data_IF_445362903223
#
_entry.id   IF_445362903223
#
_cell.length_a   1.000
_cell.length_b   1.000
_cell.length_c   1.000
_cell.angle_alpha   90.00
_cell.angle_beta   90.00
_cell.angle_gamma   90.00
#
_symmetry.space_group_name_H-M   'P 1'
#
loop_
_entity.id
_entity.type
_entity.pdbx_description
1 polymer ?
#
# COMPACT_ATOMS: atom_id res chain seq x y z
N UNK A 1 -32.11 -27.55 7.50
CA UNK A 1 -31.20 -27.50 6.84
C UNK A 1 -30.26 -26.53 6.91
N UNK A 2 -29.54 -26.03 7.21
CA UNK A 2 -28.24 -24.88 7.45
C UNK A 2 -28.26 -24.53 5.96
N UNK A 3 -28.65 -23.29 5.58
CA UNK A 3 -28.79 -22.72 4.24
C UNK A 3 -27.26 -22.66 3.67
N UNK A 4 -27.15 -22.90 2.13
CA UNK A 4 -25.90 -22.48 1.82
C UNK A 4 -25.02 -21.52 1.76
N UNK A 5 -24.48 -21.21 2.25
CA UNK A 5 -23.75 -20.35 1.88
C UNK A 5 -23.03 -19.94 0.86
N UNK A 6 -23.29 -19.69 -0.45
CA UNK A 6 -23.05 -19.55 -1.54
C UNK A 6 -21.52 -18.52 -1.98
N UNK A 7 -20.33 -19.18 -1.67
CA UNK A 7 -19.43 -18.60 -1.82
C UNK A 7 -19.18 -18.66 -3.35
N UNK A 8 -18.96 -17.13 -3.54
CA UNK A 8 -19.06 -16.76 -4.88
C UNK A 8 -17.01 -16.37 -4.44
N UNK A 9 -16.29 -17.29 -5.27
CA UNK A 9 -14.91 -17.23 -5.67
C UNK A 9 -15.24 -16.42 -7.06
N UNK A 10 -14.34 -15.49 -7.30
CA UNK A 10 -13.41 -14.64 -8.16
C UNK A 10 -12.44 -15.04 -8.46
N UNK A 11 -11.79 -15.48 -9.47
CA UNK A 11 -10.57 -16.06 -9.71
C UNK A 11 -10.41 -14.74 -11.04
N UNK A 12 -8.93 -14.50 -10.54
CA UNK A 12 -8.39 -13.96 -11.66
C UNK A 12 -7.40 -14.27 -12.47
N UNK A 13 -7.24 -14.99 -13.68
CA UNK A 13 -6.15 -15.82 -14.27
C UNK A 13 -5.64 -14.18 -15.18
N UNK A 14 -5.84 -13.02 -15.21
CA UNK A 14 -5.34 -12.17 -16.03
C UNK A 14 -3.82 -11.34 -15.03
N UNK A 15 -3.85 -12.02 -13.88
CA UNK A 15 -2.66 -11.43 -12.82
C UNK A 15 -1.50 -11.77 -14.03
N UNK A 16 -0.27 -10.76 -14.05
CA UNK A 16 0.91 -10.79 -14.30
C UNK A 16 2.06 -10.60 -13.12
N UNK A 17 3.14 -11.16 -13.30
CA UNK A 17 4.37 -11.16 -12.24
C UNK A 17 4.68 -9.40 -12.00
N UNK A 18 4.98 -8.68 -11.26
CA UNK A 18 5.42 -7.42 -11.14
C UNK A 18 6.63 -7.46 -11.76
N UNK A 19 7.29 -6.11 -12.31
CA UNK A 19 8.19 -5.75 -12.85
C UNK A 19 8.44 -4.54 -12.36
N UNK A 20 10.20 -4.72 -12.01
CA UNK A 20 10.38 -3.85 -11.16
C UNK A 20 12.08 -3.76 -11.90
N UNK A 21 12.24 -2.53 -12.18
CA UNK A 21 13.69 -1.62 -12.86
C UNK A 21 14.23 -1.38 -11.81
N UNK A 22 15.62 -1.09 -11.85
CA UNK A 22 16.06 -0.36 -10.57
C UNK A 22 17.49 0.22 -11.51
N UNK A 23 17.39 1.61 -11.65
CA UNK A 23 18.90 2.01 -11.81
C UNK A 23 20.07 2.75 -10.78
N UNK A 24 21.18 2.00 -10.64
CA UNK A 24 22.13 2.54 -9.87
C UNK A 24 22.91 3.30 -10.32
N UNK A 25 23.89 3.88 -9.37
CA UNK A 25 25.06 4.76 -9.82
C UNK A 25 25.91 5.11 -8.60
N UNK A 26 27.47 4.50 -8.43
CA UNK A 26 28.09 4.41 -6.93
C UNK A 26 28.53 5.31 -7.72
N UNK A 27 29.92 6.08 -5.99
CA UNK A 27 30.43 6.59 -6.58
C UNK A 27 31.77 6.56 -5.33
N UNK A 28 32.61 5.76 -4.86
CA UNK A 28 33.43 5.85 -3.74
C UNK A 28 35.16 7.17 -4.10
N UNK A 29 35.57 7.07 -3.13
CA UNK A 29 36.10 7.68 -2.88
C UNK A 29 36.90 8.01 -1.70
N UNK A 30 38.78 7.49 -2.03
CA UNK A 30 39.00 7.02 -0.26
C UNK A 30 40.89 7.92 -0.32
N UNK A 31 40.60 8.88 1.07
CA UNK A 31 41.65 10.18 0.73
C UNK A 31 42.22 9.98 2.21
N UNK A 32 43.66 9.97 2.53
CA UNK A 32 44.36 10.15 3.73
C UNK A 32 43.29 9.52 4.84
N UNK A 33 42.99 8.32 4.68
CA UNK A 33 42.10 7.37 5.73
C UNK A 33 40.82 7.78 5.85
N UNK A 34 39.88 9.10 5.05
CA UNK A 34 38.57 9.36 4.49
C UNK A 34 38.30 8.38 3.33
N UNK A 35 37.01 7.64 4.09
CA UNK A 35 36.31 7.23 2.60
C UNK A 35 34.76 7.75 2.51
N UNK A 36 34.66 8.01 1.44
CA UNK A 36 32.90 8.69 1.21
C UNK A 36 32.53 7.44 -0.31
N UNK A 37 31.62 7.30 0.30
CA UNK A 37 30.51 6.55 -0.49
C UNK A 37 28.97 7.47 -0.69
N UNK A 38 28.88 7.33 -1.95
CA UNK A 38 27.72 7.89 -2.32
C UNK A 38 26.83 6.88 -3.39
N UNK A 39 25.32 6.76 -3.25
CA UNK A 39 24.61 6.06 -3.94
C UNK A 39 23.75 6.68 -4.79
N UNK A 40 23.24 6.99 -6.01
CA UNK A 40 22.19 7.48 -6.55
C UNK A 40 21.41 5.97 -7.06
N UNK A 41 20.38 6.23 -6.70
CA UNK A 41 19.37 5.23 -7.27
C UNK A 41 17.97 5.63 -7.87
N UNK A 42 17.33 5.33 -8.76
CA UNK A 42 16.33 5.66 -9.29
C UNK A 42 15.52 3.86 -9.42
N UNK A 43 13.95 3.57 -8.83
CA UNK A 43 13.63 2.88 -9.15
C UNK A 43 12.29 2.34 -9.53
N UNK A 44 11.82 2.13 -10.28
CA UNK A 44 10.47 1.74 -10.83
C UNK A 44 9.40 0.58 -11.26
N UNK A 45 8.93 0.30 -10.11
CA UNK A 45 7.63 -1.35 -10.25
C UNK A 45 6.76 -0.86 -11.23
N UNK A 46 6.49 -1.54 -12.26
CA UNK A 46 5.09 -1.79 -12.69
C UNK A 46 4.43 -2.71 -12.25
N UNK A 47 3.07 -3.01 -12.44
CA UNK A 47 2.04 -3.92 -12.34
C UNK A 47 2.35 -5.01 -11.05
N UNK A 48 2.32 -3.70 -9.80
CA UNK A 48 2.47 -4.22 -8.20
C UNK A 48 0.94 -4.56 -8.38
N UNK A 49 0.69 -5.55 -7.42
CA UNK A 49 -0.51 -5.92 -6.77
C UNK A 49 -1.10 -5.25 -6.15
N UNK A 50 -2.58 -4.91 -5.90
CA UNK A 50 -3.55 -3.88 -5.39
C UNK A 50 -4.91 -4.79 -4.82
N UNK A 51 -5.23 -4.68 -3.92
CA UNK A 51 -7.22 -5.28 -3.92
C UNK A 51 -7.95 -3.82 -4.70
N UNK A 52 -8.49 -4.12 -5.05
CA UNK A 52 -9.64 -2.89 -5.56
C UNK A 52 -11.09 -3.50 -5.22
N UNK A 53 -11.76 -2.73 -4.85
CA UNK A 53 -13.05 -3.10 -4.80
C UNK A 53 -13.92 -3.50 -5.94
N UNK A 54 -14.30 -4.36 -6.71
CA UNK A 54 -15.55 -3.77 -7.79
C UNK A 54 -16.83 -4.39 -7.52
N UNK A 55 -17.56 -3.92 -8.16
CA UNK A 55 -19.25 -4.08 -7.87
C UNK A 55 -19.73 -4.56 -8.71
N UNK A 56 -20.21 -6.30 -8.53
CA UNK A 56 -20.80 -7.34 -9.37
C UNK A 56 -22.56 -7.72 -9.43
N UNK A 57 -22.96 -7.16 -10.04
CA UNK A 57 -24.49 -7.39 -10.40
C UNK A 57 -25.24 -8.30 -9.81
N UNK A 58 -26.36 -8.65 -8.85
CA UNK A 58 -26.73 -9.92 -8.83
C UNK A 58 -28.01 -9.54 -8.46
N UNK A 59 -28.31 -10.46 -9.21
CA UNK A 59 -30.36 -11.07 -9.43
C UNK A 59 -30.59 -11.63 -8.69
N UNK A 60 -31.62 -11.62 -8.28
CA UNK A 60 -32.55 -13.36 -7.32
C UNK A 60 -33.71 -12.98 -6.94
N UNK A 61 -34.29 -13.65 -6.91
CA UNK A 61 -35.72 -13.83 -6.00
C UNK A 61 -35.86 -13.44 -4.44
N UNK A 62 -36.56 -12.57 -4.18
CA UNK A 62 -36.91 -12.71 -2.49
C UNK A 62 -37.87 -12.78 -2.42
N UNK A 63 -38.57 -13.04 -1.78
CA UNK A 63 -39.47 -13.66 -0.74
C UNK A 63 -39.81 -12.51 0.17
N UNK A 64 -41.00 -12.01 -0.17
CA UNK A 64 -41.67 -11.17 0.49
C UNK A 64 -43.00 -11.17 0.98
N UNK A 65 -43.39 -11.00 1.81
CA UNK A 65 -45.01 -11.05 3.11
C UNK A 65 -45.82 -10.17 1.54
N UNK A 66 -47.41 -10.65 1.24
CA UNK A 66 -48.00 -9.77 0.56
C UNK A 66 -48.73 -8.75 0.77
N UNK A 67 -48.39 -8.69 2.32
CA UNK A 67 -49.67 -7.60 2.93
C UNK A 67 -48.82 -6.33 3.14
N UNK A 68 -47.52 -6.47 3.31
CA UNK A 68 -46.60 -5.73 3.55
C UNK A 68 -45.20 -5.29 2.77
N UNK A 69 -44.97 -6.11 2.16
CA UNK A 69 -43.83 -6.22 1.41
C UNK A 69 -42.56 -6.25 1.69
N UNK A 70 -42.77 -6.87 2.69
CA UNK A 70 -41.18 -6.74 3.67
C UNK A 70 -40.51 -8.12 3.91
N UNK A 71 -39.65 -8.62 4.28
CA UNK A 71 -38.64 -9.87 3.73
C UNK A 71 -39.41 -10.63 4.93
N UNK A 72 -39.54 -11.76 4.70
CA UNK A 72 -40.23 -13.19 5.50
C UNK A 72 -39.09 -13.24 6.57
N UNK A 73 -39.00 -12.39 7.77
CA UNK A 73 -37.97 -13.01 8.62
C UNK A 73 -38.91 -13.56 10.18
N UNK A 74 -37.99 -14.35 11.01
CA UNK A 74 -38.50 -14.83 11.88
C UNK A 74 -38.94 -16.40 11.79
N UNK A 75 -39.66 -16.59 10.58
CA UNK A 75 -39.80 -18.40 10.78
C UNK A 75 -39.56 -18.48 9.51
N UNK A 76 -39.22 -19.95 8.85
CA UNK A 76 -39.14 -20.54 7.74
C UNK A 76 -41.07 -20.10 6.68
N UNK A 77 -40.76 -19.64 5.51
CA UNK A 77 -41.62 -19.17 4.48
C UNK A 77 -42.03 -20.30 4.40
N UNK A 78 -43.77 -20.74 4.39
CA UNK A 78 -44.20 -21.65 3.45
C UNK A 78 -44.67 -21.16 1.96
N UNK A 79 -44.94 -22.25 1.06
CA UNK A 79 -44.83 -22.06 0.14
C UNK A 79 -46.29 -20.98 -0.50
N UNK A 80 -47.06 -20.63 0.15
CA UNK A 80 -48.25 -19.62 0.51
C UNK A 80 -48.07 -18.19 0.63
N UNK A 81 -46.69 -18.60 0.99
CA UNK A 81 -46.35 -16.57 1.81
C UNK A 81 -45.63 -16.21 0.44
N UNK A 82 -45.62 -17.13 -0.46
CA UNK A 82 -44.07 -16.76 -1.28
C UNK A 82 -45.19 -15.09 -2.49
N UNK A 83 -44.70 -14.49 -2.55
CA UNK A 83 -44.78 -13.17 -3.40
C UNK A 83 -43.37 -13.38 -3.71
N UNK A 84 -42.98 -13.85 -5.30
CA UNK A 84 -42.12 -13.40 -5.87
C UNK A 84 -41.15 -11.95 -6.09
N UNK A 85 -40.49 -11.34 -5.94
CA UNK A 85 -40.18 -9.70 -5.93
C UNK A 85 -39.05 -9.87 -6.54
N UNK A 86 -38.60 -10.22 -7.94
CA UNK A 86 -37.36 -9.82 -8.71
C UNK A 86 -36.78 -8.78 -7.86
N UNK A 87 -35.40 -9.03 -7.32
CA UNK A 87 -34.43 -8.05 -6.66
C UNK A 87 -33.47 -8.43 -7.46
N UNK A 88 -32.54 -6.58 -7.73
CA UNK A 88 -31.31 -6.47 -8.03
C UNK A 88 -30.32 -5.65 -7.16
N UNK A 89 -29.37 -6.04 -7.10
CA UNK A 89 -28.16 -5.10 -6.68
C UNK A 89 -26.82 -5.62 -6.59
N UNK A 90 -25.71 -4.87 -5.98
CA UNK A 90 -24.53 -4.64 -6.18
C UNK A 90 -24.01 -5.40 -4.96
N UNK A 91 -23.08 -6.26 -5.30
CA UNK A 91 -21.95 -7.48 -4.31
C UNK A 91 -20.85 -6.44 -4.47
N UNK A 92 -20.36 -5.98 -3.63
CA UNK A 92 -18.62 -5.14 -3.68
C UNK A 92 -17.78 -6.61 -3.74
N UNK A 93 -16.42 -6.73 -3.72
CA UNK A 93 -15.96 -8.17 -4.06
C UNK A 93 -14.26 -7.40 -4.14
N UNK A 94 -13.69 -7.86 -3.17
CA UNK A 94 -11.73 -7.20 -3.30
C UNK A 94 -11.28 -8.10 -4.62
N UNK A 95 -10.95 -7.38 -5.53
CA UNK A 95 -10.15 -8.44 -6.71
C UNK A 95 -9.39 -7.50 -6.55
N UNK A 96 -7.91 -8.60 -6.82
CA UNK A 96 -6.59 -8.17 -6.84
C UNK A 96 -5.81 -8.00 -8.20
N UNK A 97 -5.61 -6.80 -8.51
CA UNK A 97 -5.33 -6.70 -9.56
C UNK A 97 -3.83 -5.76 -10.10
N UNK A 98 -2.93 -5.86 -11.23
CA UNK A 98 -1.66 -5.09 -11.41
C UNK A 98 -2.27 -4.05 -11.19
N UNK A 99 -2.62 -3.06 -10.38
CA UNK A 99 -2.75 -1.68 -11.49
C UNK A 99 -1.86 -0.50 -10.31
N UNK A 100 -1.10 -1.17 -9.31
CA UNK A 100 0.54 -0.31 -8.67
C UNK A 100 1.14 -0.27 -8.90
N UNK A 101 1.39 1.22 -9.12
CA UNK A 101 2.71 1.34 -9.83
C UNK A 101 3.72 2.14 -8.33
N UNK A 102 4.60 2.35 -8.24
CA UNK A 102 5.76 2.60 -7.63
C UNK A 102 7.40 3.29 -7.98
N UNK A 103 7.07 4.24 -7.79
CA UNK A 103 8.82 5.31 -7.96
C UNK A 103 9.31 5.41 -7.18
N UNK A 104 10.22 5.01 -6.68
CA UNK A 104 11.75 5.73 -5.86
C UNK A 104 12.94 5.84 -6.35
N UNK A 105 13.35 7.30 -6.02
CA UNK A 105 14.62 7.40 -6.06
C UNK A 105 15.10 8.08 -4.98
N UNK A 106 16.39 8.27 -4.56
CA UNK A 106 17.18 8.28 -3.43
C UNK A 106 18.45 8.50 -3.65
N UNK A 107 19.46 9.01 -2.77
CA UNK A 107 20.80 9.26 -1.80
C UNK A 107 21.24 8.66 -0.97
N UNK A 108 21.75 7.48 -0.94
CA UNK A 108 22.64 7.28 -0.05
C UNK A 108 23.78 7.21 0.17
N UNK A 109 24.27 7.86 1.68
CA UNK A 109 25.72 8.26 1.41
C UNK A 109 26.32 7.10 2.27
N UNK A 110 27.62 7.07 2.79
CA UNK A 110 28.71 6.79 4.06
C UNK A 110 30.02 7.22 4.13
N UNK A 111 30.13 8.07 5.01
CA UNK A 111 31.41 9.10 5.27
C UNK A 111 32.08 7.88 6.56
N UNK A 112 33.35 7.78 6.08
CA UNK A 112 33.94 7.39 7.60
C UNK A 112 35.57 8.05 7.65
N UNK A 113 35.92 8.10 8.48
CA UNK A 113 36.89 9.17 8.93
C UNK A 113 37.90 8.19 9.44
N UNK A 114 39.21 8.80 9.41
CA UNK A 114 40.28 8.33 10.04
C UNK A 114 40.91 7.62 11.64
N UNK A 115 41.20 6.52 11.92
CA UNK A 115 40.88 6.16 13.37
C UNK A 115 41.99 7.47 14.03
N UNK A 116 40.84 7.72 15.00
CA UNK A 116 41.20 8.84 16.52
C UNK A 116 42.24 7.98 16.94
N UNK A 117 43.48 8.44 16.82
CA UNK A 117 44.38 7.30 17.45
C UNK A 117 44.22 7.41 19.15
N UNK A 118 44.48 8.84 19.53
CA UNK A 118 44.35 9.24 21.23
C UNK A 118 43.36 8.19 21.98
N UNK A 119 42.17 8.49 21.05
CA UNK A 119 40.75 7.77 21.60
C UNK A 119 40.68 6.36 21.32
N UNK A 120 41.69 5.94 20.29
CA UNK A 120 41.22 4.60 19.65
C UNK A 120 39.59 4.21 19.15
N UNK A 121 39.33 5.42 18.53
CA UNK A 121 37.85 5.30 17.89
C UNK A 121 37.77 5.39 17.00
N UNK A 122 36.93 5.03 16.17
CA UNK A 122 35.89 5.20 14.55
C UNK A 122 35.43 6.05 14.04
N UNK A 123 35.18 7.04 13.65
CA UNK A 123 33.63 7.47 13.50
C UNK A 123 33.07 7.53 12.02
N UNK A 124 31.59 7.23 12.19
CA UNK A 124 31.04 6.92 10.50
C UNK A 124 29.72 7.43 10.94
N UNK A 125 29.72 7.98 9.38
CA UNK A 125 28.22 8.94 9.42
C UNK A 125 27.69 8.20 7.81
N UNK A 126 26.76 7.80 8.21
CA UNK A 126 25.58 7.37 7.12
C UNK A 126 24.29 7.68 7.22
N UNK A 127 23.58 7.73 5.84
CA UNK A 127 22.06 8.30 6.26
C UNK A 127 21.60 7.80 4.36
N UNK A 128 20.46 8.10 4.73
CA UNK A 128 19.82 8.31 3.19
C UNK A 128 18.53 9.62 2.94
N UNK A 129 18.41 9.85 1.63
CA UNK A 129 17.19 10.37 1.19
C UNK A 129 16.41 9.33 -0.13
N UNK A 130 15.19 9.43 0.87
CA UNK A 130 14.34 8.54 0.30
C UNK A 130 13.36 9.53 -0.94
N UNK A 131 12.43 9.58 -1.66
CA UNK A 131 11.29 9.95 -2.53
C UNK A 131 10.94 9.22 -3.18
N UNK A 132 9.79 8.64 -2.07
CA UNK A 132 8.73 7.12 -3.01
C UNK A 132 7.37 7.53 -3.19
N UNK A 133 7.32 7.37 -4.89
CA UNK A 133 5.79 7.74 -5.25
C UNK A 133 4.84 6.15 -4.98
N UNK A 134 3.62 6.26 -4.74
CA UNK A 134 2.41 4.98 -4.81
C UNK A 134 1.64 6.10 -5.78
N UNK A 135 1.13 5.41 -6.90
CA UNK A 135 0.04 5.41 -7.60
C UNK A 135 -0.86 4.11 -7.74
N UNK A 136 -2.31 4.36 -7.94
CA UNK A 136 -3.15 3.27 -8.81
C UNK A 136 -3.58 3.97 -9.85
N UNK A 137 -3.43 2.56 -10.83
CA UNK A 137 -4.17 2.79 -12.14
C UNK A 137 -5.64 2.18 -11.83
N UNK A 138 -6.03 1.67 -11.03
CA UNK A 138 -7.28 0.92 -11.14
C UNK A 138 -8.53 1.92 -11.00
N UNK A 139 -9.90 2.01 -11.56
CA UNK A 139 -10.40 2.93 -11.40
C UNK A 139 -11.41 2.44 -10.11
N UNK A 140 -11.83 3.90 -9.23
CA UNK A 140 -12.56 3.14 -7.97
C UNK A 140 -14.19 3.29 -8.46
N UNK A 141 -14.76 2.34 -8.12
CA UNK A 141 -15.87 2.47 -8.07
C UNK A 141 -16.83 2.21 -6.77
N UNK A 142 -18.19 3.10 -7.26
CA UNK A 142 -18.68 3.55 -5.87
C UNK A 142 -20.20 3.00 -6.05
N UNK A 143 -20.84 2.41 -5.13
CA UNK A 143 -22.26 2.26 -5.29
C UNK A 143 -22.95 3.20 -3.72
N UNK A 144 -23.99 3.77 -4.62
CA UNK A 144 -24.41 4.59 -3.96
C UNK A 144 -25.46 4.06 -2.42
N UNK A 145 -25.02 3.69 -0.84
CA UNK A 145 -26.10 3.39 -0.38
C UNK A 145 -27.68 3.59 -0.31
N UNK A 146 -28.19 4.61 -0.84
CA UNK A 146 -29.18 5.39 -0.51
C UNK A 146 -30.18 5.80 -1.77
N UNK A 147 -31.31 5.12 -1.54
CA UNK A 147 -32.42 5.15 -2.64
C UNK A 147 -33.92 5.64 -1.60
N UNK A 148 -34.81 6.79 -2.01
CA UNK A 148 -35.86 6.71 -1.36
C UNK A 148 -37.03 6.38 -1.02
N UNK A 149 -36.56 5.17 -1.67
CA UNK A 149 -37.69 3.81 -2.24
C UNK A 149 -36.99 2.51 -1.41
N UNK A 150 -36.08 2.43 -0.50
CA UNK A 150 -35.71 1.51 0.14
C UNK A 150 -35.09 -0.58 -0.49
N UNK A 151 -35.35 0.61 -2.04
CA UNK A 151 -34.25 -0.07 -3.10
C UNK A 151 -33.00 0.08 -3.34
N UNK A 152 -31.91 -1.02 -3.36
CA UNK A 152 -30.70 -0.19 -3.70
C UNK A 152 -30.59 0.62 -5.47
N UNK A 153 -29.56 1.52 -5.37
CA UNK A 153 -29.22 1.99 -6.50
C UNK A 153 -28.89 0.98 -7.89
N UNK A 154 -29.49 1.31 -9.08
CA UNK A 154 -29.42 0.47 -10.07
C UNK A 154 -28.26 0.47 -10.62
N UNK A 155 -27.37 1.51 -10.28
CA UNK A 155 -26.15 2.11 -11.09
C UNK A 155 -25.11 2.27 -10.27
N UNK A 156 -23.41 1.61 -10.56
CA UNK A 156 -22.36 1.92 -9.64
C UNK A 156 -21.52 2.73 -10.40
N UNK A 157 -20.75 4.30 -10.15
CA UNK A 157 -20.44 5.07 -10.40
C UNK A 157 -18.96 4.51 -10.60
N UNK A 158 -18.29 4.85 -11.84
CA UNK A 158 -16.63 4.67 -12.02
C UNK A 158 -15.74 5.68 -12.42
N UNK A 159 -15.00 6.35 -11.50
CA UNK A 159 -14.04 7.25 -11.57
C UNK A 159 -12.79 6.64 -11.31
N UNK A 160 -11.82 7.75 -12.32
CA UNK A 160 -10.45 7.57 -12.31
C UNK A 160 -10.02 7.98 -10.87
N UNK A 161 -9.08 7.06 -10.64
CA UNK A 161 -8.17 7.21 -9.26
C UNK A 161 -6.88 8.17 -9.51
N UNK A 162 -6.76 9.17 -9.86
CA UNK A 162 -5.88 10.13 -9.67
C UNK A 162 -5.04 9.75 -8.62
N UNK A 163 -5.34 9.53 -7.31
CA UNK A 163 -4.78 9.20 -5.87
C UNK A 163 -2.86 9.22 -5.65
N UNK A 164 -2.54 10.07 -5.57
CA UNK A 164 -0.95 9.54 -5.29
C UNK A 164 -0.10 9.92 -4.00
N UNK A 165 0.23 8.77 -3.42
CA UNK A 165 0.73 8.80 -2.00
C UNK A 165 2.20 9.05 -2.56
N UNK A 166 3.08 10.33 -1.73
CA UNK A 166 4.07 10.88 -1.81
C UNK A 166 4.78 10.65 -0.29
N UNK A 167 5.68 9.65 -0.05
CA UNK A 167 6.66 9.56 1.26
C UNK A 167 8.10 9.96 0.69
N UNK A 168 8.33 11.29 1.89
CA UNK A 168 9.90 11.36 1.69
C UNK A 168 10.38 11.21 2.66
N UNK A 169 11.89 10.53 3.16
CA UNK A 169 12.59 10.28 3.97
C UNK A 169 14.21 11.31 4.19
N UNK A 170 14.18 11.56 5.35
CA UNK A 170 15.55 12.00 5.48
C UNK A 170 16.31 11.94 6.23
N UNK A 171 17.38 10.93 6.75
CA UNK A 171 17.92 10.41 8.11
C UNK A 171 19.44 10.50 8.19
N UNK A 172 20.10 10.81 9.14
CA UNK A 172 21.42 10.27 9.54
C UNK A 172 21.59 9.27 10.47
N UNK A 173 22.53 8.85 10.51
CA UNK A 173 23.31 7.96 11.52
C UNK A 173 24.82 8.49 12.04
N UNK A 174 25.21 8.50 13.16
CA UNK A 174 26.28 8.91 13.61
C UNK A 174 26.91 7.49 14.43
N UNK A 175 27.95 7.18 13.78
CA UNK A 175 28.75 5.76 15.09
C UNK A 175 29.89 6.18 15.78
N UNK A 176 30.28 6.14 16.57
CA UNK A 176 31.03 5.95 17.61
C UNK A 176 31.85 4.51 17.87
N UNK A 177 32.57 3.83 17.56
CA UNK A 177 32.84 2.95 17.98
C UNK A 177 34.40 2.99 19.08
N UNK A 178 34.24 3.00 19.94
CA UNK A 178 35.93 3.32 20.78
C UNK A 178 36.14 2.33 21.46
N UNK A 179 37.45 1.45 21.00
CA UNK A 179 37.92 0.57 21.31
C UNK A 179 39.28 0.57 22.83
N UNK A 180 39.13 -0.14 23.34
CA UNK A 180 39.05 -0.26 25.30
C UNK A 180 40.27 -1.12 25.12
N UNK A 181 41.31 -1.07 24.95
CA UNK A 181 42.12 -2.46 24.92
C UNK A 181 42.29 -2.81 26.43
N UNK A 182 42.80 -2.23 27.43
CA UNK A 182 43.06 -2.65 28.44
C UNK A 182 41.62 -3.15 29.02
N UNK A 183 40.68 -3.52 28.45
CA UNK A 183 39.76 -4.16 29.23
C UNK A 183 39.27 -5.07 28.61
N UNK A 184 39.52 -4.80 27.25
CA UNK A 184 39.16 -6.07 26.09
C UNK A 184 37.93 -5.55 25.47
N UNK A 185 37.38 -4.25 25.67
CA UNK A 185 36.26 -4.01 25.00
C UNK A 185 35.80 -2.93 24.10
N UNK A 186 34.45 -3.04 23.52
CA UNK A 186 34.66 -2.28 22.62
C UNK A 186 33.13 -0.93 23.04
N UNK A 187 33.10 -0.41 23.14
CA UNK A 187 32.13 0.93 23.57
C UNK A 187 31.50 1.11 21.65
N UNK A 188 30.46 1.02 22.01
CA UNK A 188 29.90 1.82 20.89
C UNK A 188 28.61 2.94 21.23
N UNK A 189 28.76 4.07 20.62
CA UNK A 189 27.59 5.13 20.71
C UNK A 189 26.83 5.33 19.14
N UNK A 190 25.54 5.53 19.22
CA UNK A 190 24.37 5.46 18.26
C UNK A 190 23.81 6.82 18.76
N UNK A 191 24.03 7.53 17.56
CA UNK A 191 22.54 8.69 17.43
C UNK A 191 22.09 8.36 15.82
N UNK A 192 20.49 8.93 16.04
CA UNK A 192 19.84 8.86 14.83
C UNK A 192 19.26 9.75 14.64
N UNK A 193 19.12 10.66 13.82
CA UNK A 193 19.04 12.04 13.41
C UNK A 193 17.57 11.77 11.93
N UNK A 194 16.42 12.07 11.99
CA UNK A 194 14.81 12.31 11.02
C UNK A 194 14.84 13.45 10.82
N UNK A 195 15.77 14.34 9.53
CA UNK A 195 15.42 15.21 9.42
C UNK A 195 14.28 15.88 8.62
N UNK A 196 14.20 14.81 7.82
CA UNK A 196 12.63 14.94 6.97
C UNK A 196 12.10 13.52 7.53
N UNK A 197 10.55 13.26 7.48
CA UNK A 197 9.89 12.53 7.03
C UNK A 197 8.29 12.59 7.07
N UNK A 198 7.82 12.66 5.93
CA UNK A 198 6.42 13.45 5.45
C UNK A 198 6.09 12.56 4.37
N UNK A 199 4.68 12.38 4.86
CA UNK A 199 3.76 11.80 3.60
C UNK A 199 2.45 12.73 3.29
N UNK A 200 2.51 12.88 1.81
CA UNK A 200 1.85 13.69 1.62
C UNK A 200 0.57 13.04 0.28
N UNK A 201 -0.33 12.95 0.51
CA UNK A 201 -1.98 12.12 -0.07
C UNK A 201 -1.96 13.82 -1.24
N UNK A 202 -2.48 13.28 -2.38
CA UNK A 202 -2.66 14.36 -3.53
C UNK A 202 -3.58 13.55 -4.60
N UNK A 203 -4.65 14.10 -3.92
CA UNK A 203 -5.88 13.10 -4.70
C UNK A 203 -6.08 14.50 -5.99
N UNK A 204 -6.62 13.74 -6.86
CA UNK A 204 -6.54 14.40 -8.45
C UNK A 204 -7.63 15.07 -8.80
N UNK A 205 -8.62 15.98 -7.25
CA UNK A 205 -9.90 16.09 -8.08
C UNK A 205 -9.39 17.80 -7.99
N UNK A 206 -8.78 18.20 -8.75
CA UNK A 206 -8.80 19.30 -9.76
C UNK A 206 -9.09 19.48 -11.32
#
# INVERSE_FOLDING_TARGET
>A
GLGDVYKRQVTNNSLRPNRNTKYEAGWDVEYEGYSLSLTFFKEHSDRGFESVAEYSPVRYTRYVDPIDGQPIVGRRPEKEDYVADPYATFVDMDIVRNSMKVEKKGLEYLLRFPKIIPLSTTVEINGAYYDTRYSSGAPLQYHPAFRDDDRPQPYVGIYRRQDITRQRIFNTNLWFNTNIPRYKMIFTTFFQFIWLNEEMRINGDE
#
